data_IF_864529982887
#
_entry.id   IF_864529982887
#
_cell.length_a   1.000
_cell.length_b   1.000
_cell.length_c   1.000
_cell.angle_alpha   90.00
_cell.angle_beta   90.00
_cell.angle_gamma   90.00
#
_symmetry.space_group_name_H-M   'P 1'
#
loop_
_entity.id
_entity.type
_entity.pdbx_description
1 polymer ?
#
# COMPACT_ATOMS: atom_id res chain seq x y z
N UNK A 1 -46.37 -25.36 -22.53
CA UNK A 1 -45.12 -25.46 -22.95
C UNK A 1 -44.56 -24.83 -21.83
N UNK A 2 -44.60 -22.97 -21.43
CA UNK A 2 -43.65 -22.56 -20.55
C UNK A 2 -43.58 -22.78 -19.12
N UNK A 3 -44.62 -23.97 -18.72
CA UNK A 3 -44.37 -24.74 -17.50
C UNK A 3 -43.51 -25.21 -17.26
N UNK A 4 -43.19 -26.16 -18.27
CA UNK A 4 -41.87 -27.08 -18.17
C UNK A 4 -40.30 -26.08 -18.59
N UNK A 5 -40.91 -25.55 -19.48
CA UNK A 5 -39.21 -24.50 -19.94
C UNK A 5 -38.98 -23.49 -18.77
N UNK A 6 -39.97 -23.27 -17.83
CA UNK A 6 -39.26 -22.53 -16.66
C UNK A 6 -38.24 -23.09 -15.50
N UNK A 7 -39.03 -24.15 -15.12
CA UNK A 7 -37.90 -24.67 -14.08
C UNK A 7 -36.26 -25.44 -14.67
N UNK A 8 -36.76 -25.74 -16.05
CA UNK A 8 -35.42 -26.04 -16.79
C UNK A 8 -34.46 -24.68 -16.96
N UNK A 9 -34.81 -23.45 -17.08
CA UNK A 9 -33.88 -22.59 -17.29
C UNK A 9 -33.64 -22.00 -15.78
N UNK A 10 -34.23 -22.13 -15.12
CA UNK A 10 -33.93 -21.76 -13.50
C UNK A 10 -33.05 -22.95 -12.75
N UNK A 11 -33.08 -23.91 -13.02
CA UNK A 11 -32.24 -25.07 -12.72
C UNK A 11 -31.18 -24.92 -13.37
N UNK A 12 -30.78 -24.67 -14.80
CA UNK A 12 -29.31 -24.70 -15.34
C UNK A 12 -28.91 -23.23 -14.87
N UNK A 13 -29.60 -22.02 -14.69
CA UNK A 13 -29.15 -20.34 -14.31
C UNK A 13 -28.42 -21.32 -12.79
N UNK A 14 -28.85 -21.67 -11.86
CA UNK A 14 -28.84 -22.18 -10.07
C UNK A 14 -27.42 -22.83 -10.50
N UNK A 15 -27.68 -24.09 -11.16
CA UNK A 15 -26.36 -25.33 -11.80
C UNK A 15 -25.02 -24.44 -12.22
N UNK A 16 -25.63 -24.13 -13.19
CA UNK A 16 -24.37 -23.21 -14.28
C UNK A 16 -23.76 -22.08 -13.55
N UNK A 17 -25.04 -21.17 -13.39
CA UNK A 17 -24.50 -19.72 -12.22
C UNK A 17 -23.80 -20.07 -11.11
N UNK A 18 -24.27 -20.40 -10.14
CA UNK A 18 -23.77 -20.98 -9.05
C UNK A 18 -22.32 -21.22 -9.23
N UNK A 19 -21.71 -22.14 -9.95
CA UNK A 19 -20.37 -22.30 -9.92
C UNK A 19 -19.60 -21.49 -10.73
N UNK A 20 -20.25 -21.01 -11.69
CA UNK A 20 -19.66 -19.67 -12.42
C UNK A 20 -19.64 -18.39 -11.62
N UNK A 21 -19.87 -18.16 -11.17
CA UNK A 21 -19.98 -16.86 -9.82
C UNK A 21 -18.60 -17.54 -8.89
N UNK A 22 -18.69 -18.34 -8.19
CA UNK A 22 -17.28 -18.91 -7.84
C UNK A 22 -16.30 -19.48 -8.44
N UNK A 23 -16.38 -19.43 -9.69
CA UNK A 23 -15.29 -19.78 -10.67
C UNK A 23 -14.52 -18.11 -11.64
N UNK A 24 -15.37 -17.52 -11.54
CA UNK A 24 -15.22 -15.97 -12.28
C UNK A 24 -14.12 -15.41 -10.43
N UNK A 25 -14.32 -15.76 -9.42
CA UNK A 25 -13.85 -14.74 -8.00
C UNK A 25 -12.56 -16.00 -8.41
N UNK A 26 -12.37 -17.37 -8.09
CA UNK A 26 -11.70 -17.94 -7.87
C UNK A 26 -10.50 -17.97 -9.11
N UNK A 27 -10.74 -17.38 -10.50
CA UNK A 27 -9.81 -16.64 -11.85
C UNK A 27 -9.05 -15.58 -11.50
N UNK A 28 -10.19 -14.85 -10.70
CA UNK A 28 -9.37 -13.62 -9.53
C UNK A 28 -8.30 -13.76 -8.76
N UNK A 29 -8.66 -15.15 -7.80
CA UNK A 29 -7.80 -15.21 -6.47
C UNK A 29 -6.21 -15.09 -7.44
N UNK A 30 -5.41 -15.99 -8.70
CA UNK A 30 -4.68 -15.67 -9.11
C UNK A 30 -4.57 -14.46 -9.63
N UNK A 31 -4.91 -13.81 -10.03
CA UNK A 31 -4.51 -12.10 -10.43
C UNK A 31 -4.09 -11.25 -9.54
N UNK A 32 -4.90 -11.68 -7.73
CA UNK A 32 -4.23 -11.56 -6.62
C UNK A 32 -3.04 -11.45 -6.12
N UNK A 33 -2.59 -12.93 -6.59
CA UNK A 33 -1.14 -13.65 -5.88
C UNK A 33 -0.23 -12.86 -6.50
N UNK A 34 -0.33 -12.50 -8.01
CA UNK A 34 1.10 -11.82 -8.17
C UNK A 34 1.24 -10.31 -7.30
N UNK A 35 0.22 -10.14 -6.66
CA UNK A 35 0.34 -7.96 -6.19
C UNK A 35 1.30 -8.50 -5.19
N UNK A 36 1.32 -9.30 -4.80
CA UNK A 36 2.58 -9.40 -3.28
C UNK A 36 4.11 -9.42 -3.86
N UNK A 37 4.41 -10.20 -5.18
CA UNK A 37 5.62 -9.64 -5.91
C UNK A 37 5.93 -8.35 -6.58
N UNK A 38 4.90 -7.84 -7.00
CA UNK A 38 4.78 -6.65 -7.23
C UNK A 38 5.16 -5.27 -6.62
N UNK A 39 4.19 -5.79 -5.09
CA UNK A 39 4.26 -4.93 -4.20
C UNK A 39 5.62 -4.41 -3.58
N UNK A 40 5.93 -6.15 -3.41
CA UNK A 40 7.66 -6.00 -2.81
C UNK A 40 8.67 -5.26 -3.44
N UNK A 41 8.55 -5.61 -5.07
CA UNK A 41 9.37 -4.49 -6.32
C UNK A 41 8.64 -2.65 -5.88
N UNK A 42 7.48 -2.62 -5.48
CA UNK A 42 7.07 -1.29 -5.48
C UNK A 42 7.99 -0.85 -4.09
N UNK A 43 7.72 -1.42 -3.32
CA UNK A 43 8.73 -1.26 -1.80
C UNK A 43 9.96 -0.85 -2.23
N UNK A 44 10.68 -2.12 -2.87
CA UNK A 44 11.95 -1.70 -2.98
C UNK A 44 12.52 -0.61 -4.01
N UNK A 45 11.27 0.00 -4.98
CA UNK A 45 11.42 1.14 -5.63
C UNK A 45 11.43 2.69 -5.19
N UNK A 46 10.42 2.54 -3.98
CA UNK A 46 10.03 3.41 -3.13
C UNK A 46 11.15 4.32 -2.00
N UNK A 47 11.82 3.08 -1.62
CA UNK A 47 12.92 2.99 -0.80
C UNK A 47 14.09 3.48 -1.25
N UNK A 48 14.32 3.43 -2.58
CA UNK A 48 15.31 3.46 -3.20
C UNK A 48 15.29 5.18 -3.88
N UNK A 49 13.97 5.26 -3.65
CA UNK A 49 13.21 7.02 -4.47
C UNK A 49 14.02 7.83 -3.12
N UNK A 50 13.36 6.92 -1.91
CA UNK A 50 13.57 7.93 -0.66
C UNK A 50 14.90 8.13 -0.42
N UNK A 51 15.81 7.49 -0.67
CA UNK A 51 17.30 7.21 -0.37
C UNK A 51 17.91 8.67 -1.30
N UNK A 52 17.08 8.35 -2.50
CA UNK A 52 17.67 9.48 -3.13
C UNK A 52 17.76 10.42 -2.78
N UNK A 53 16.00 10.95 -2.33
CA UNK A 53 15.75 12.49 -1.67
C UNK A 53 16.48 12.87 -0.31
N UNK A 54 16.69 11.24 -0.09
CA UNK A 54 17.23 12.03 1.69
C UNK A 54 18.68 12.17 1.35
N UNK A 55 19.85 11.64 0.08
CA UNK A 55 21.16 12.38 -0.48
C UNK A 55 21.33 13.90 -1.10
N UNK A 56 19.67 14.10 -1.43
CA UNK A 56 19.49 15.61 -2.36
C UNK A 56 19.18 16.63 -0.81
N UNK A 57 18.73 16.01 0.47
CA UNK A 57 18.17 16.46 1.35
C UNK A 57 19.75 17.83 2.45
N UNK A 58 20.70 16.32 1.98
CA UNK A 58 22.02 16.40 2.49
C UNK A 58 22.66 17.92 1.89
N UNK A 59 22.44 17.66 0.57
CA UNK A 59 22.92 19.37 -0.34
C UNK A 59 22.37 20.23 0.27
N UNK A 60 20.61 20.35 0.23
CA UNK A 60 20.08 21.24 0.26
C UNK A 60 20.60 21.95 1.87
N UNK A 61 20.68 20.82 2.80
CA UNK A 61 20.90 21.77 4.13
C UNK A 61 22.34 22.05 4.28
N UNK A 62 23.06 21.35 3.08
CA UNK A 62 24.50 21.80 2.99
C UNK A 62 24.23 23.67 2.48
N UNK A 63 23.75 23.84 1.29
CA UNK A 63 23.31 25.46 1.02
C UNK A 63 22.63 26.12 2.01
N UNK A 64 21.42 25.50 2.63
CA UNK A 64 20.84 26.47 3.36
C UNK A 64 22.04 26.63 4.65
N UNK A 65 22.95 26.16 5.07
CA UNK A 65 23.74 26.52 6.14
C UNK A 65 24.78 27.14 5.68
N UNK A 66 25.05 27.37 4.03
CA UNK A 66 26.20 28.70 3.64
C UNK A 66 25.42 29.51 3.24
N UNK A 67 24.34 29.87 3.08
CA UNK A 67 23.19 31.10 2.84
C UNK A 67 22.64 31.68 3.90
N UNK A 68 21.79 30.85 5.20
CA UNK A 68 21.48 31.37 6.25
C UNK A 68 22.40 31.00 7.37
N UNK A 69 23.80 31.47 8.11
CA UNK A 69 24.49 30.83 9.12
C UNK A 69 23.38 30.71 10.93
N UNK A 70 22.66 31.53 10.48
CA UNK A 70 20.98 31.33 11.49
C UNK A 70 19.87 30.08 11.40
N UNK A 71 20.20 29.44 10.91
CA UNK A 71 19.51 28.04 10.74
C UNK A 71 20.02 27.00 11.28
N UNK A 72 19.69 27.57 12.70
CA UNK A 72 19.32 26.36 13.44
C UNK A 72 19.02 24.68 12.95
N UNK A 73 19.58 23.74 12.98
CA UNK A 73 18.97 22.73 12.75
C UNK A 73 17.76 22.39 13.81
N UNK A 74 16.59 22.28 13.43
CA UNK A 74 15.96 21.40 14.47
C UNK A 74 16.73 20.29 15.02
N UNK A 75 17.19 20.47 16.11
CA UNK A 75 17.92 18.95 17.19
C UNK A 75 16.47 18.40 17.33
N UNK A 76 15.83 17.80 16.16
CA UNK A 76 14.86 17.37 16.59
C UNK A 76 15.20 16.09 17.61
N UNK A 77 14.19 15.81 18.76
CA UNK A 77 13.70 15.37 19.88
C UNK A 77 14.33 15.54 21.39
N UNK A 78 14.60 16.50 21.87
CA UNK A 78 14.65 16.31 23.41
C UNK A 78 13.54 15.50 23.80
N UNK A 79 13.45 14.41 23.56
CA UNK A 79 12.32 13.37 24.57
C UNK A 79 13.59 12.90 25.31
N UNK A 80 13.87 13.27 25.65
CA UNK A 80 14.41 13.22 27.32
C UNK A 80 13.26 13.54 28.20
N UNK A 81 12.73 12.24 28.29
CA UNK A 81 11.75 12.29 29.51
C UNK A 81 11.91 12.97 30.61
N UNK A 82 11.64 14.14 30.76
CA UNK A 82 11.29 14.93 32.19
C UNK A 82 9.94 14.55 32.54
N UNK A 83 10.09 13.37 32.93
CA UNK A 83 9.53 12.70 34.33
C UNK A 83 10.38 12.84 35.53
N UNK A 84 9.90 14.18 35.95
CA UNK A 84 10.04 14.41 37.19
C UNK A 84 8.60 14.08 37.83
N UNK A 85 8.80 13.23 39.23
CA UNK A 85 7.74 12.79 39.57
C UNK A 85 8.09 13.50 40.70
N UNK A 86 7.72 14.51 40.99
CA UNK A 86 7.10 15.53 42.23
C UNK A 86 7.31 14.63 43.43
N UNK A 87 8.41 14.99 44.49
CA UNK A 87 8.28 14.87 46.13
C UNK A 87 7.11 15.60 46.86
#
# INVERSE_FOLDING_TARGET
>A
MEDVLLPIVICGMLFIGMPWIVLHYLMSWKKHASLTAEDEKLMDELYETARRLDERLHTIERIIAADHPEYRRPTTGGITSDRSPDL
#
